data_IF_216525722589
#
_entry.id   IF_216525722589
#
_cell.length_a   1.000
_cell.length_b   1.000
_cell.length_c   1.000
_cell.angle_alpha   90.00
_cell.angle_beta   90.00
_cell.angle_gamma   90.00
#
_symmetry.space_group_name_H-M   'P 1'
#
loop_
_entity.id
_entity.type
_entity.pdbx_description
1 polymer ?
#
# COMPACT_ATOMS: atom_id res chain seq x y z
N UNK A 1 2.17 9.87 -0.22
CA UNK A 1 3.86 9.98 -0.33
C UNK A 1 4.08 10.92 -1.04
N UNK A 2 3.45 11.60 -1.66
CA UNK A 2 3.74 13.56 -2.13
C UNK A 2 4.27 13.74 -0.40
N UNK A 3 3.10 14.13 0.50
CA UNK A 3 3.35 15.21 1.62
C UNK A 3 4.32 14.49 2.71
N UNK A 4 4.17 13.41 2.46
CA UNK A 4 4.97 12.63 3.48
C UNK A 4 6.43 12.91 3.05
N UNK A 5 6.95 12.63 1.93
CA UNK A 5 8.35 13.36 1.06
C UNK A 5 8.91 14.78 2.27
N UNK A 6 8.18 15.25 1.47
CA UNK A 6 7.93 16.63 2.13
C UNK A 6 8.59 16.57 3.73
N UNK A 7 8.09 15.89 4.77
CA UNK A 7 8.09 16.19 6.01
C UNK A 7 9.33 15.23 6.36
N UNK A 8 9.33 13.86 5.64
CA UNK A 8 10.97 13.19 6.30
C UNK A 8 12.28 13.09 5.64
N UNK A 9 12.16 13.99 4.05
CA UNK A 9 12.57 13.76 2.98
C UNK A 9 12.32 12.64 2.08
N UNK A 10 13.32 13.15 0.86
CA UNK A 10 12.63 11.80 -0.23
C UNK A 10 13.95 10.63 -0.25
N UNK A 11 14.91 10.76 0.47
CA UNK A 11 16.16 9.57 0.62
C UNK A 11 15.31 8.88 1.45
N UNK A 12 14.76 8.94 2.20
CA UNK A 12 14.35 8.03 3.53
C UNK A 12 13.06 7.46 2.61
N UNK A 13 12.05 8.30 1.61
CA UNK A 13 10.83 7.96 1.59
C UNK A 13 10.84 6.13 1.23
N UNK A 14 12.05 5.55 0.37
CA UNK A 14 11.39 4.39 0.23
C UNK A 14 11.54 3.51 1.37
N UNK A 15 12.07 3.94 2.26
CA UNK A 15 12.32 2.84 3.34
C UNK A 15 10.94 3.11 4.35
N UNK A 16 10.75 3.87 4.50
CA UNK A 16 9.53 4.68 5.75
C UNK A 16 8.36 4.12 4.77
N UNK A 17 8.56 3.77 3.82
CA UNK A 17 7.01 3.42 2.88
C UNK A 17 6.86 1.80 2.90
N UNK A 18 8.40 1.08 3.22
CA UNK A 18 8.26 -0.24 3.28
C UNK A 18 7.57 -0.52 4.76
N UNK A 19 8.14 0.55 6.06
CA UNK A 19 8.28 0.01 7.44
C UNK A 19 6.86 0.61 7.18
N UNK A 20 5.59 1.26 7.31
CA UNK A 20 4.54 1.73 7.01
C UNK A 20 3.60 0.46 6.43
N UNK A 21 3.89 -0.18 5.19
CA UNK A 21 3.23 -1.57 4.71
C UNK A 21 3.73 -2.86 5.69
N UNK A 22 4.24 -2.76 6.26
CA UNK A 22 5.07 -4.05 7.41
C UNK A 22 4.07 -3.68 8.81
N UNK A 23 4.00 -2.50 9.29
CA UNK A 23 3.15 -2.69 10.50
C UNK A 23 1.59 -2.19 10.30
N UNK A 24 1.47 -1.91 9.18
CA UNK A 24 -0.17 -1.98 8.48
C UNK A 24 -0.39 -3.33 8.65
N UNK A 25 0.18 -4.34 7.89
CA UNK A 25 0.14 -5.86 7.30
C UNK A 25 -0.07 -5.93 8.90
N UNK A 26 0.68 -6.00 9.70
CA UNK A 26 1.15 -6.56 11.37
C UNK A 26 -0.30 -6.34 11.92
N UNK A 27 -0.78 -4.81 11.90
CA UNK A 27 -1.91 -4.37 12.61
C UNK A 27 -3.03 -5.02 12.13
N UNK A 28 -3.56 -5.68 10.66
CA UNK A 28 -4.45 -6.15 9.89
C UNK A 28 -5.55 -4.62 9.81
N UNK A 29 -4.84 -3.55 9.66
CA UNK A 29 -5.25 -2.56 9.31
C UNK A 29 -4.68 -1.82 7.33
N UNK A 30 -6.06 -2.08 6.66
CA UNK A 30 -5.80 -1.64 5.49
C UNK A 30 -4.96 -0.72 4.86
N UNK A 31 -3.91 -0.54 3.89
CA UNK A 31 -3.28 -0.04 3.33
C UNK A 31 -3.67 0.68 2.14
N UNK A 32 -3.89 1.75 1.43
CA UNK A 32 -4.34 2.64 0.42
C UNK A 32 -2.76 3.41 -0.51
N UNK A 33 -1.93 2.44 -1.63
CA UNK A 33 -0.88 3.30 -2.12
C UNK A 33 -1.56 4.67 -3.06
N UNK A 34 -0.67 5.33 -2.63
CA UNK A 34 -1.49 7.06 -3.14
C UNK A 34 -0.35 7.64 -3.38
N UNK A 35 -0.91 8.77 -4.37
CA UNK A 35 -0.17 9.73 -4.61
C UNK A 35 0.51 9.41 -5.97
N UNK A 36 0.69 9.96 -7.13
CA UNK A 36 1.83 10.17 -7.66
C UNK A 36 1.74 8.52 -8.89
N UNK A 37 0.56 8.01 -8.11
CA UNK A 37 0.37 6.62 -9.22
C UNK A 37 0.31 7.03 -10.84
N UNK A 38 0.85 6.48 -11.96
CA UNK A 38 0.58 6.09 -13.30
C UNK A 38 0.25 8.09 -13.55
N UNK A 39 0.76 9.48 -12.82
CA UNK A 39 0.41 10.25 -13.06
C UNK A 39 0.16 10.94 -14.42
N UNK A 40 1.78 10.71 -15.08
CA UNK A 40 2.09 10.95 -16.38
C UNK A 40 0.79 10.29 -17.55
N UNK A 41 0.76 8.92 -17.16
CA UNK A 41 -0.33 8.57 -17.87
C UNK A 41 -1.61 8.43 -17.62
N UNK A 42 -1.85 9.32 -16.39
CA UNK A 42 -2.97 10.19 -16.86
C UNK A 42 -3.11 11.54 -17.21
N UNK A 43 -2.26 12.29 -17.55
CA UNK A 43 -2.07 13.49 -18.30
C UNK A 43 -1.83 13.18 -19.71
N UNK A 44 -0.88 12.23 -19.83
CA UNK A 44 -0.24 12.56 -20.88
C UNK A 44 -0.63 11.40 -22.29
N UNK A 45 -1.41 10.40 -21.22
CA UNK A 45 -1.86 8.82 -22.11
C UNK A 45 -0.78 7.43 -22.12
N UNK A 46 0.30 8.05 -21.71
CA UNK A 46 1.99 7.37 -22.24
C UNK A 46 2.29 7.32 -20.40
N UNK A 47 2.59 5.98 -19.52
CA UNK A 47 3.02 5.86 -18.42
C UNK A 47 4.95 5.76 -18.95
N UNK A 48 5.59 6.20 -17.85
CA UNK A 48 6.86 6.47 -18.21
C UNK A 48 7.41 5.07 -17.23
N UNK A 49 8.57 4.48 -17.41
CA UNK A 49 8.68 3.20 -16.72
C UNK A 49 8.80 3.17 -15.09
N UNK A 50 9.78 4.28 -14.98
CA UNK A 50 9.64 4.45 -13.24
C UNK A 50 7.91 4.29 -12.79
N UNK A 51 7.07 4.62 -13.14
CA UNK A 51 5.66 4.71 -13.00
C UNK A 51 4.96 3.39 -13.30
N UNK A 52 5.11 2.19 -14.03
CA UNK A 52 5.01 1.03 -14.40
C UNK A 52 5.74 0.32 -13.16
N UNK A 53 7.28 0.49 -13.12
CA UNK A 53 7.28 -0.09 -11.37
C UNK A 53 6.64 0.03 -10.21
N UNK A 54 6.51 1.80 -10.29
CA UNK A 54 5.62 2.15 -9.06
C UNK A 54 4.40 1.64 -9.04
N UNK A 55 4.10 1.42 -10.05
CA UNK A 55 2.42 1.05 -9.67
C UNK A 55 2.12 -0.43 -9.43
N UNK A 56 3.10 -1.39 -10.50
CA UNK A 56 3.63 -2.61 -9.61
C UNK A 56 3.64 -2.97 -8.15
N UNK A 57 4.43 -2.21 -7.31
CA UNK A 57 4.51 -2.26 -6.26
C UNK A 57 2.69 -2.04 -5.02
N UNK A 58 1.87 -1.06 -5.84
CA UNK A 58 0.48 -1.24 -5.44
C UNK A 58 -0.04 -2.28 -4.62
N UNK A 59 0.75 -3.51 -5.53
CA UNK A 59 -0.21 -5.10 -5.45
C UNK A 59 -0.04 -5.22 -3.47
N UNK A 60 0.93 -4.81 -3.52
CA UNK A 60 1.60 -5.23 -1.54
C UNK A 60 0.57 -4.15 -1.15
N UNK A 61 -0.58 -3.35 -1.31
CA UNK A 61 -1.59 -2.61 -0.95
C UNK A 61 -3.22 -3.36 -1.12
N UNK A 62 -3.86 -2.82 -0.36
CA UNK A 62 -5.34 -3.67 0.10
C UNK A 62 -5.67 -2.35 -1.73
N UNK A 63 -5.48 -1.17 -1.45
CA UNK A 63 -6.21 -0.37 -2.62
C UNK A 63 -5.38 0.83 -3.26
N UNK A 64 -5.10 1.29 -4.79
CA UNK A 64 -4.63 2.01 -5.21
C UNK A 64 -5.45 3.05 -5.76
N UNK A 65 -4.71 4.19 -5.31
CA UNK A 65 -5.56 5.49 -5.03
C UNK A 65 -4.95 6.33 -6.69
N UNK A 66 -5.55 6.77 -7.82
CA UNK A 66 -4.82 7.56 -8.80
C UNK A 66 -5.99 9.23 -8.88
N UNK A 67 -4.83 9.86 -9.08
CA UNK A 67 -5.53 11.53 -9.63
C UNK A 67 -6.69 11.41 -10.62
N UNK A 68 -7.46 12.24 -10.94
CA UNK A 68 -8.13 13.10 -12.37
C UNK A 68 -7.51 13.12 -13.07
N UNK A 69 -8.11 13.00 -14.55
CA UNK A 69 -6.94 13.23 -15.69
C UNK A 69 -7.87 12.58 -16.80
N UNK A 70 -8.08 13.41 -17.86
CA UNK A 70 -8.25 13.58 -19.40
C UNK A 70 -7.71 11.63 -20.15
N UNK A 71 -6.66 11.01 -19.33
CA UNK A 71 -7.06 9.57 -19.71
C UNK A 71 -6.94 8.49 -18.19
N UNK A 72 -7.90 8.97 -17.58
CA UNK A 72 -8.58 8.30 -16.42
C UNK A 72 -9.18 6.94 -16.71
N UNK A 73 -9.69 6.68 -17.61
CA UNK A 73 -10.26 5.21 -18.42
C UNK A 73 -8.70 4.30 -18.79
N UNK A 74 -7.91 4.89 -19.38
CA UNK A 74 -7.02 3.86 -20.34
C UNK A 74 -5.87 3.73 -18.65
N UNK A 75 -5.88 4.91 -17.84
CA UNK A 75 -4.81 4.80 -16.82
C UNK A 75 -5.81 3.44 -16.13
N UNK A 76 -6.78 3.29 -15.72
CA UNK A 76 -7.56 2.59 -15.09
C UNK A 76 -7.16 0.74 -15.64
N UNK A 77 -7.23 1.01 -16.75
CA UNK A 77 -7.08 -0.30 -17.82
C UNK A 77 -6.09 -0.75 -17.43
N UNK A 78 -4.90 0.23 -17.32
CA UNK A 78 -3.31 -0.13 -17.48
C UNK A 78 -3.09 -0.65 -16.05
N UNK A 79 -3.52 -0.07 -14.60
CA UNK A 79 -3.71 -0.27 -13.57
C UNK A 79 -3.84 -1.88 -13.40
N UNK A 80 -5.10 -2.15 -14.14
CA UNK A 80 -5.77 -3.61 -13.40
C UNK A 80 -4.83 -4.76 -14.18
N UNK A 81 -4.44 -4.76 -15.16
CA UNK A 81 -3.97 -5.01 -16.29
C UNK A 81 -2.58 -5.31 -15.37
N UNK A 82 -1.83 -4.43 -15.19
CA UNK A 82 -0.24 -4.67 -14.06
C UNK A 82 -0.76 -5.50 -13.18
N UNK A 83 -1.62 -4.75 -12.29
CA UNK A 83 -2.11 -5.78 -11.06
C UNK A 83 -2.46 -7.11 -11.19
N UNK A 84 -3.97 -7.28 -12.30
CA UNK A 84 -4.19 -8.61 -12.31
C UNK A 84 -2.85 -9.76 -12.28
N UNK A 85 -1.74 -9.75 -13.43
CA UNK A 85 -0.66 -9.95 -13.69
C UNK A 85 0.35 -10.41 -12.74
N UNK A 86 0.40 -9.43 -11.64
CA UNK A 86 1.15 -9.55 -10.57
C UNK A 86 0.62 -9.86 -9.34
N UNK A 87 -1.03 -10.42 -8.92
CA UNK A 87 -1.25 -11.15 -8.38
C UNK A 87 -1.49 -12.27 -8.30
N UNK A 88 -1.02 -12.98 -9.48
CA UNK A 88 -0.25 -14.42 -9.17
C UNK A 88 0.94 -14.97 -8.84
N UNK A 89 1.86 -13.78 -8.45
CA UNK A 89 3.34 -14.16 -7.95
C UNK A 89 3.60 -13.17 -7.02
N UNK A 90 2.36 -12.53 -6.30
CA UNK A 90 2.62 -12.12 -4.79
C UNK A 90 1.27 -12.57 -3.70
N UNK A 91 2.07 -13.63 -3.10
CA UNK A 91 1.36 -13.90 -2.06
C UNK A 91 1.64 -13.26 -0.65
N UNK A 92 0.37 -12.52 -0.28
CA UNK A 92 0.11 -11.53 0.67
C UNK A 92 0.68 -12.63 2.28
N UNK A 93 1.63 -12.30 2.70
CA UNK A 93 2.22 -13.30 3.95
C UNK A 93 1.21 -12.57 5.01
N UNK A 94 0.00 -12.70 4.93
CA UNK A 94 -0.82 -12.71 6.21
C UNK A 94 -0.55 -13.62 7.72
N UNK A 95 0.78 -13.35 8.37
CA UNK A 95 0.79 -14.52 8.91
C UNK A 95 -0.14 -14.13 10.30
N UNK A 96 -1.32 -14.74 10.83
CA UNK A 96 -1.98 -14.48 11.87
C UNK A 96 -1.01 -15.29 13.09
N UNK A 97 -0.89 -13.85 13.72
CA UNK A 97 0.15 -14.70 15.13
C UNK A 97 -0.32 -14.94 15.83
N UNK A 98 0.02 -15.85 16.51
CA UNK A 98 -0.90 -16.69 17.97
C UNK A 98 -1.13 -15.47 19.19
N UNK A 99 -2.32 -14.62 19.84
CA UNK A 99 -1.58 -13.91 21.16
C UNK A 99 -1.20 -13.98 21.48
N UNK A 100 -0.27 -12.54 21.73
CA UNK A 100 0.51 -12.43 22.70
C UNK A 100 0.05 -13.09 24.44
N UNK A 101 0.40 -13.56 24.98
CA UNK A 101 0.88 -14.15 26.27
C UNK A 101 0.02 -13.09 27.59
N UNK A 102 0.89 -12.48 27.02
CA UNK A 102 1.17 -10.70 27.80
C UNK A 102 -0.19 -10.45 27.92
N UNK A 103 -0.76 -10.39 26.80
CA UNK A 103 -2.08 -9.22 26.22
C UNK A 103 -3.20 -10.35 26.79
N UNK A 104 -3.04 -11.67 26.64
CA UNK A 104 -4.20 -12.32 26.47
C UNK A 104 -4.33 -12.04 28.32
N UNK A 105 -3.36 -12.74 29.28
CA UNK A 105 -3.32 -12.55 30.92
C UNK A 105 -3.82 -10.80 31.07
N UNK A 106 -3.69 -9.81 30.15
CA UNK A 106 -4.09 -8.49 30.38
C UNK A 106 -5.47 -8.61 30.34
N UNK A 107 -5.93 -8.82 29.26
CA UNK A 107 -7.48 -8.71 28.56
C UNK A 107 -8.53 -9.93 29.68
N UNK A 108 -7.57 -11.31 30.26
CA UNK A 108 -8.62 -11.88 31.39
C UNK A 108 -8.47 -11.43 32.53
N UNK A 109 -7.71 -10.66 33.00
CA UNK A 109 -7.54 -9.84 34.14
C UNK A 109 -8.56 -8.57 33.95
N UNK A 110 -9.00 -7.73 33.06
CA UNK A 110 -9.72 -6.78 32.84
C UNK A 110 -10.95 -7.61 33.03
N UNK A 111 -11.38 -8.73 32.71
CA UNK A 111 -12.70 -9.34 32.70
C UNK A 111 -13.25 -10.38 34.30
N UNK A 112 -12.13 -9.98 35.38
CA UNK A 112 -12.26 -10.35 36.42
C UNK A 112 -12.12 -9.46 37.81
N UNK A 113 -12.17 -8.15 37.19
CA UNK A 113 -12.52 -6.90 38.28
C UNK A 113 -13.88 -6.42 37.64
N UNK A 114 -14.41 -6.33 38.71
CA UNK A 114 -15.84 -5.83 39.20
C UNK A 114 -15.96 -4.16 38.96
#
# INVERSE_FOLDING_TARGET
RGDLAVEIGFERLSEIQQEILWICEAAHVPVIWATQVLETMNKTGFATRSEITDAAMGVMAECVMLNKGPYVVKTVETLADILSRLAGHFDKKRYIMRPLSIARNFFERSETEP
#
